data_IF_410664028062
#
_entry.id   IF_410664028062
#
_cell.length_a   1.000
_cell.length_b   1.000
_cell.length_c   1.000
_cell.angle_alpha   90.00
_cell.angle_beta   90.00
_cell.angle_gamma   90.00
#
_symmetry.space_group_name_H-M   'P 1'
#
loop_
_entity.id
_entity.type
_entity.pdbx_description
1 polymer ?
#
# COMPACT_ATOMS: atom_id res chain seq x y z
N UNK A 1 5.93 -8.45 2.98
CA UNK A 1 5.03 -6.76 3.12
C UNK A 1 3.33 -7.64 3.83
N UNK A 2 2.90 -6.81 4.44
CA UNK A 2 1.45 -7.01 5.24
C UNK A 2 0.52 -5.85 4.83
N UNK A 3 -0.47 -6.29 3.76
CA UNK A 3 -1.62 -5.18 4.23
C UNK A 3 -2.61 -5.35 5.57
N UNK A 4 -2.70 -4.23 6.18
CA UNK A 4 -3.79 -4.21 7.43
C UNK A 4 -4.98 -3.25 6.44
N UNK A 5 -5.92 -3.81 6.57
CA UNK A 5 -7.13 -2.80 6.29
C UNK A 5 -7.61 -2.59 7.85
N UNK A 6 -7.69 -1.44 7.97
CA UNK A 6 -8.46 -0.42 9.25
C UNK A 6 -9.47 -0.41 9.36
N UNK A 7 -10.60 0.33 10.33
CA UNK A 7 -11.66 0.52 10.02
C UNK A 7 -13.12 -0.50 9.44
N UNK A 8 -12.22 -1.43 9.16
CA UNK A 8 -13.43 -2.50 8.89
C UNK A 8 -14.55 -2.76 9.24
N UNK A 9 -15.28 -1.81 10.54
CA UNK A 9 -16.27 -1.34 10.93
C UNK A 9 -17.33 -0.52 10.73
N UNK A 10 -16.23 -0.04 9.71
CA UNK A 10 -17.24 1.38 8.63
C UNK A 10 -17.93 1.00 7.58
N UNK A 11 -16.79 -0.02 7.21
CA UNK A 11 -17.70 -0.23 5.57
C UNK A 11 -16.74 -1.71 5.08
N UNK A 12 -17.62 -2.49 4.44
CA UNK A 12 -16.99 -4.02 4.27
C UNK A 12 -15.47 -3.96 3.28
N UNK A 13 -14.60 -4.75 3.33
CA UNK A 13 -13.23 -4.76 3.12
C UNK A 13 -13.42 -5.29 1.93
N UNK A 14 -14.54 -6.25 1.50
CA UNK A 14 -14.70 -6.93 0.03
C UNK A 14 -14.03 -6.02 -0.86
N UNK A 15 -13.93 -5.31 -1.44
CA UNK A 15 -13.61 -4.19 -2.34
C UNK A 15 -12.56 -4.12 -2.15
N UNK A 16 -11.51 -3.68 -1.05
CA UNK A 16 -10.29 -4.63 -1.22
C UNK A 16 -8.98 -5.64 -1.21
N UNK A 17 -10.04 -6.65 -0.86
CA UNK A 17 -9.29 -8.09 -0.31
C UNK A 17 -9.87 -8.46 -1.62
N UNK A 18 -10.36 -8.49 -2.62
CA UNK A 18 -10.87 -8.39 -3.75
C UNK A 18 -9.69 -7.99 -5.17
N UNK A 19 -9.40 -6.61 -4.55
CA UNK A 19 -8.24 -6.20 -5.69
C UNK A 19 -6.86 -6.73 -5.30
N UNK A 20 -6.07 -7.00 -4.09
CA UNK A 20 -5.16 -7.07 -3.51
C UNK A 20 -5.22 -9.12 -2.88
N UNK A 21 -6.35 -9.65 -3.04
CA UNK A 21 -5.59 -11.20 -3.03
C UNK A 21 -4.83 -11.66 -4.07
N UNK A 22 -4.81 -11.22 -5.22
CA UNK A 22 -4.16 -11.74 -6.30
C UNK A 22 -2.95 -11.41 -6.15
N UNK A 23 -2.62 -10.74 -5.06
CA UNK A 23 -0.78 -10.20 -4.89
C UNK A 23 0.12 -11.05 -3.84
N UNK A 24 -0.27 -12.34 -3.66
CA UNK A 24 -0.01 -12.61 -2.80
C UNK A 24 0.50 -12.65 -1.23
N UNK A 25 -0.10 -11.17 -0.69
CA UNK A 25 0.14 -10.83 0.44
C UNK A 25 -0.95 -11.19 1.42
N UNK A 26 -0.18 -11.22 2.63
CA UNK A 26 -0.91 -11.24 3.64
C UNK A 26 -1.51 -9.81 3.92
N UNK A 27 -2.91 -10.22 4.00
CA UNK A 27 -3.79 -9.62 4.37
C UNK A 27 -5.02 -9.77 5.57
N UNK A 28 -4.66 -8.51 6.89
CA UNK A 28 -5.45 -8.54 8.26
C UNK A 28 -6.59 -7.13 7.93
N UNK A 29 -7.95 -7.60 7.97
CA UNK A 29 -8.83 -7.18 8.18
C UNK A 29 -9.06 -6.58 9.66
N UNK A 30 -9.12 -5.53 10.27
CA UNK A 30 -9.16 -4.64 11.36
C UNK A 30 -10.45 -4.29 12.12
N UNK A 31 -11.05 -3.93 12.49
CA UNK A 31 -12.53 -3.21 13.15
C UNK A 31 -11.64 -2.24 14.42
N UNK A 32 -12.73 -1.52 14.84
CA UNK A 32 -11.88 -0.72 16.04
C UNK A 32 -11.71 -1.86 17.11
N UNK A 33 -12.45 -2.63 17.86
CA UNK A 33 -12.47 -3.50 18.83
C UNK A 33 -11.76 -5.14 18.35
N UNK A 34 -11.61 -5.47 17.17
CA UNK A 34 -10.95 -6.43 17.03
C UNK A 34 -9.42 -6.72 17.32
N UNK A 35 -9.37 -8.25 18.00
CA UNK A 35 -8.25 -9.07 18.24
C UNK A 35 -6.77 -8.65 17.63
N UNK A 36 -5.72 -8.15 18.55
CA UNK A 36 -4.43 -8.07 17.13
C UNK A 36 -3.57 -9.19 17.48
N UNK A 37 -3.92 -10.34 17.73
CA UNK A 37 -2.73 -11.24 18.47
C UNK A 37 -2.02 -11.87 16.83
N UNK A 38 -2.84 -11.94 15.80
CA UNK A 38 -2.83 -12.06 14.56
C UNK A 38 -1.80 -11.49 13.94
N UNK A 39 -1.88 -10.14 14.12
CA UNK A 39 -0.95 -8.75 13.29
C UNK A 39 0.07 -9.44 14.22
N UNK A 40 0.32 -9.06 15.67
CA UNK A 40 1.54 -9.56 17.00
C UNK A 40 2.29 -10.46 16.25
N UNK A 41 2.14 -11.15 15.80
CA UNK A 41 2.57 -12.53 15.94
C UNK A 41 3.37 -12.70 14.60
N UNK A 42 2.89 -12.02 13.65
CA UNK A 42 3.39 -11.44 12.57
C UNK A 42 4.72 -10.23 12.54
N UNK A 43 4.50 -9.26 13.25
CA UNK A 43 5.51 -8.40 13.56
C UNK A 43 6.77 -9.10 14.78
N UNK A 44 6.49 -9.93 15.80
CA UNK A 44 7.38 -10.76 16.22
C UNK A 44 8.84 -10.81 16.30
N UNK A 45 9.55 -10.16 16.80
CA UNK A 45 10.85 -10.54 16.13
C UNK A 45 11.60 -9.62 15.17
N UNK A 46 10.80 -8.75 15.26
CA UNK A 46 11.06 -7.87 13.48
C UNK A 46 10.84 -6.36 13.54
N UNK A 47 11.71 -5.83 12.42
CA UNK A 47 11.32 -4.21 12.99
C UNK A 47 10.40 -3.86 11.69
N UNK A 48 9.55 -3.17 11.91
CA UNK A 48 8.20 -3.30 10.72
C UNK A 48 7.96 -1.84 10.36
N UNK A 49 8.06 -0.88 9.40
CA UNK A 49 7.51 0.05 9.42
C UNK A 49 6.18 0.30 9.08
N UNK A 50 5.53 1.39 10.18
CA UNK A 50 4.16 1.66 9.53
C UNK A 50 3.47 2.54 8.31
N UNK A 51 3.00 2.34 7.22
CA UNK A 51 3.27 3.46 6.37
C UNK A 51 1.81 3.21 5.69
N UNK A 52 1.08 4.55 5.22
CA UNK A 52 -0.10 4.92 5.00
C UNK A 52 -0.82 6.28 5.17
N UNK A 53 -1.50 6.69 4.66
CA UNK A 53 -2.19 8.22 4.91
C UNK A 53 -2.90 8.42 6.31
N UNK A 54 -2.61 10.02 6.27
CA UNK A 54 -3.21 9.95 7.63
C UNK A 54 -4.45 9.90 7.82
N UNK A 55 -4.85 9.68 9.09
CA UNK A 55 -6.27 8.93 9.58
C UNK A 55 -6.70 7.89 9.18
N UNK A 56 -5.59 7.21 8.73
CA UNK A 56 -5.93 5.45 8.28
C UNK A 56 -5.80 5.13 9.78
N UNK A 57 -5.52 5.73 10.79
CA UNK A 57 -5.58 4.55 11.46
C UNK A 57 -4.14 4.08 12.22
N UNK A 58 -3.06 4.30 11.51
CA UNK A 58 -1.69 3.69 12.13
C UNK A 58 -1.15 4.33 13.65
N UNK A 59 -1.66 5.58 14.09
CA UNK A 59 -1.45 5.65 15.45
C UNK A 59 -1.97 5.08 16.39
N UNK A 60 -3.65 4.66 16.11
CA UNK A 60 -4.21 3.91 17.10
C UNK A 60 -3.92 2.69 17.00
N UNK A 61 -3.29 2.10 15.93
CA UNK A 61 -3.35 0.40 16.05
C UNK A 61 -1.42 0.46 16.81
N UNK A 62 -0.87 1.41 16.40
CA UNK A 62 0.19 1.75 17.41
C UNK A 62 0.31 1.76 18.83
N UNK A 63 -0.83 2.44 19.48
CA UNK A 63 -1.13 2.64 21.38
C UNK A 63 -1.89 1.24 21.15
N UNK A 64 -2.37 0.75 20.19
CA UNK A 64 -2.90 -1.16 21.16
C UNK A 64 -1.57 -1.90 21.05
N UNK A 65 -0.94 -1.92 19.95
CA UNK A 65 0.57 -2.55 20.20
C UNK A 65 1.15 -2.29 21.19
N UNK A 66 1.51 -1.14 21.15
CA UNK A 66 2.37 -0.53 22.05
C UNK A 66 1.52 0.66 23.30
N UNK A 67 0.42 0.40 24.44
CA UNK A 67 0.31 1.05 24.91
C UNK A 67 0.77 2.07 25.84
N UNK A 68 2.23 1.93 25.95
CA UNK A 68 2.95 2.48 26.96
C UNK A 68 3.78 3.63 26.02
N UNK A 69 3.16 3.47 24.09
CA UNK A 69 4.04 4.97 23.36
C UNK A 69 3.28 6.08 23.54
N UNK A 70 1.76 5.72 24.00
CA UNK A 70 1.15 7.01 24.02
C UNK A 70 1.02 7.99 22.87
N UNK A 71 0.82 7.68 21.56
CA UNK A 71 1.15 8.19 20.30
C UNK A 71 -0.17 9.07 20.21
N UNK A 72 -0.43 10.45 19.74
CA UNK A 72 -1.47 11.31 19.82
C UNK A 72 -2.67 11.13 18.52
N UNK A 73 -3.29 10.50 18.38
CA UNK A 73 -4.52 10.08 17.78
C UNK A 73 -5.19 11.19 17.33
N UNK A 74 -5.82 11.81 16.21
CA UNK A 74 -6.20 13.08 15.26
C UNK A 74 -7.33 12.47 14.79
N UNK A 75 -8.93 13.28 14.57
CA UNK A 75 -10.17 12.96 14.02
C UNK A 75 -9.76 13.17 13.04
N UNK A 76 -10.13 12.70 11.68
CA UNK A 76 -10.46 13.05 10.03
C UNK A 76 -10.94 14.01 9.91
N UNK A 77 -11.05 15.04 8.80
CA UNK A 77 -11.59 15.45 8.97
C UNK A 77 -12.38 15.64 7.53
N UNK A 78 -14.10 15.04 8.24
CA UNK A 78 -15.20 14.63 7.72
C UNK A 78 -15.07 15.99 5.79
N UNK A 79 -15.09 16.78 6.06
CA UNK A 79 -15.19 17.94 4.39
C UNK A 79 -14.09 17.28 3.90
N UNK A 80 -12.78 17.52 3.94
CA UNK A 80 -11.68 17.28 2.95
C UNK A 80 -11.15 15.79 2.99
N UNK A 81 -11.69 14.75 3.91
CA UNK A 81 -11.16 13.30 3.86
C UNK A 81 -9.55 13.32 4.46
N UNK A 82 -9.04 14.43 4.96
CA UNK A 82 -8.04 14.92 5.19
C UNK A 82 -7.48 14.65 6.92
N UNK A 83 -6.77 13.70 7.27
CA UNK A 83 -6.61 14.03 8.54
C UNK A 83 -5.91 14.89 9.48
N UNK A 84 -5.76 15.54 10.69
CA UNK A 84 -5.08 16.40 10.79
C UNK A 84 -3.62 15.82 10.95
N UNK A 85 -2.46 16.70 11.12
CA UNK A 85 -1.19 15.76 11.36
C UNK A 85 -0.97 16.17 13.05
N UNK A 86 -0.96 14.62 12.92
CA UNK A 86 -0.83 14.32 14.52
C UNK A 86 0.71 14.04 14.57
N UNK A 87 1.29 13.58 13.67
CA UNK A 87 2.82 13.45 14.24
C UNK A 87 3.75 13.88 12.92
N UNK A 88 4.53 14.67 13.47
CA UNK A 88 5.72 15.55 12.25
C UNK A 88 6.79 14.56 12.01
N UNK A 89 7.09 13.07 12.61
CA UNK A 89 8.33 12.37 12.82
C UNK A 89 8.32 11.07 12.67
N UNK A 90 8.78 10.03 12.21
CA UNK A 90 9.11 9.00 12.81
C UNK A 90 9.80 8.59 13.57
N UNK A 91 9.01 7.84 14.68
CA UNK A 91 9.41 6.92 16.36
C UNK A 91 9.65 5.64 15.86
N UNK A 92 10.86 5.45 16.32
CA UNK A 92 10.59 3.86 16.88
C UNK A 92 10.05 3.64 18.11
N UNK A 93 9.57 2.25 18.46
CA UNK A 93 9.17 2.26 19.46
C UNK A 93 9.11 0.38 19.80
N UNK A 94 9.57 0.57 20.69
CA UNK A 94 9.87 -1.14 20.85
C UNK A 94 8.52 -1.84 21.34
N UNK A 95 8.44 -2.92 21.33
CA UNK A 95 6.85 -3.45 21.66
C UNK A 95 6.64 -4.86 22.22
N UNK A 96 8.30 -4.76 23.02
CA UNK A 96 9.11 -6.29 23.44
C UNK A 96 9.57 -7.46 22.37
N UNK A 97 9.75 -8.46 23.15
CA UNK A 97 10.29 -9.52 22.57
C UNK A 97 11.13 -8.97 21.01
N UNK A 98 12.29 -8.36 20.97
CA UNK A 98 13.14 -7.89 19.98
C UNK A 98 12.02 -7.64 18.63
N UNK A 99 10.89 -6.65 19.14
CA UNK A 99 10.15 -6.22 17.79
C UNK A 99 9.25 -4.50 18.19
N UNK A 100 10.24 -4.04 16.99
CA UNK A 100 10.43 -2.85 17.03
C UNK A 100 9.04 -1.96 15.66
N UNK A 101 8.51 -1.26 15.91
CA UNK A 101 7.60 -0.63 15.18
C UNK A 101 7.82 0.70 14.60
N UNK A 102 7.93 1.18 13.38
CA UNK A 102 8.64 2.64 13.07
C UNK A 102 6.79 3.35 12.38
N UNK A 103 6.83 4.24 13.34
CA UNK A 103 5.40 5.21 13.16
C UNK A 103 5.83 5.77 11.72
N UNK A 104 5.67 6.14 11.02
CA UNK A 104 5.71 7.25 10.16
C UNK A 104 4.49 8.28 10.29
N UNK A 105 5.37 9.58 9.78
CA UNK A 105 4.06 10.46 9.17
C UNK A 105 3.26 10.03 8.61
N UNK A 106 2.09 10.66 7.89
CA UNK A 106 1.08 10.16 7.01
C UNK A 106 1.42 10.48 5.72
N UNK A 107 1.75 9.36 5.03
CA UNK A 107 2.38 9.91 3.98
C UNK A 107 1.11 9.61 3.27
N UNK A 108 1.64 11.05 1.99
CA UNK A 108 0.44 11.47 0.81
C UNK A 108 0.87 10.86 -0.44
N UNK A 109 1.94 10.78 -0.83
CA UNK A 109 2.54 10.22 -1.88
C UNK A 109 3.91 9.48 -1.74
N UNK A 110 3.95 8.32 -2.76
CA UNK A 110 5.24 7.64 -2.64
C UNK A 110 6.01 8.37 -3.72
N UNK A 111 6.95 8.77 -3.68
CA UNK A 111 8.00 8.70 -4.89
C UNK A 111 8.69 7.60 -5.47
N UNK A 112 8.50 7.63 -6.74
CA UNK A 112 9.17 6.31 -7.34
C UNK A 112 10.54 6.56 -7.50
N UNK A 113 10.99 7.32 -7.61
CA UNK A 113 12.52 8.33 -8.17
C UNK A 113 13.47 7.17 -8.12
N UNK A 114 13.41 6.24 -6.94
CA UNK A 114 15.09 5.30 -7.45
C UNK A 114 14.06 4.18 -8.12
N UNK A 115 13.43 3.93 -8.72
CA UNK A 115 12.65 2.97 -8.91
C UNK A 115 12.97 2.76 -10.71
N UNK A 116 13.29 2.20 -11.35
CA UNK A 116 13.08 2.13 -12.88
C UNK A 116 12.00 1.26 -13.38
N UNK A 117 11.55 1.55 -14.54
CA UNK A 117 10.24 1.15 -15.59
C UNK A 117 10.62 -0.41 -15.25
N UNK A 118 11.51 -1.43 -15.93
CA UNK A 118 11.73 -2.52 -15.56
C UNK A 118 11.47 -2.91 -14.00
N UNK A 119 11.96 -2.63 -13.26
CA UNK A 119 11.61 -2.61 -11.80
C UNK A 119 9.94 -3.15 -11.56
N UNK A 120 9.39 -2.14 -12.06
CA UNK A 120 7.87 -1.45 -12.03
C UNK A 120 7.09 -2.61 -13.01
N UNK A 121 7.61 -3.20 -13.98
CA UNK A 121 7.14 -4.37 -15.18
C UNK A 121 7.33 -5.67 -14.44
N UNK A 122 8.41 -6.16 -13.72
CA UNK A 122 8.72 -6.78 -12.78
C UNK A 122 7.64 -7.32 -11.62
N UNK A 123 7.54 -6.34 -11.26
CA UNK A 123 6.01 -6.47 -10.13
C UNK A 123 4.94 -6.60 -10.53
N UNK A 124 4.66 -7.37 -11.53
CA UNK A 124 3.35 -7.76 -12.13
C UNK A 124 3.82 -8.45 -13.20
N UNK A 125 4.01 -9.87 -12.39
CA UNK A 125 4.97 -11.11 -13.37
C UNK A 125 3.77 -11.67 -14.81
N UNK A 126 2.83 -11.27 -14.60
CA UNK A 126 1.75 -11.85 -15.09
C UNK A 126 1.38 -10.82 -16.94
N UNK A 127 1.42 -9.74 -16.48
CA UNK A 127 1.99 -8.61 -17.75
C UNK A 127 3.19 -8.36 -18.07
N UNK A 128 4.42 -9.35 -17.54
CA UNK A 128 5.90 -8.78 -17.45
C UNK A 128 6.34 -9.70 -19.15
N UNK A 129 5.19 -10.73 -18.54
CA UNK A 129 5.00 -12.46 -19.97
C UNK A 129 4.34 -11.58 -20.69
N UNK A 130 3.63 -10.83 -21.01
CA UNK A 130 2.92 -10.39 -22.19
C UNK A 130 3.51 -9.67 -22.87
N UNK A 131 4.01 -8.77 -22.20
CA UNK A 131 4.93 -7.37 -22.81
C UNK A 131 6.16 -8.14 -23.40
N UNK A 132 6.39 -9.10 -23.43
CA UNK A 132 7.85 -9.31 -24.53
C UNK A 132 7.35 -10.12 -25.81
N UNK A 133 5.71 -9.82 -25.87
CA UNK A 133 5.24 -9.44 -27.64
C UNK A 133 4.98 -8.24 -27.75
N UNK A 134 5.16 -7.33 -26.82
CA UNK A 134 5.00 -5.52 -27.63
C UNK A 134 6.37 -5.27 -28.62
N UNK A 135 5.85 -4.28 -29.34
CA UNK A 135 6.60 -3.69 -30.21
C UNK A 135 8.00 -2.95 -29.94
N UNK A 136 8.90 -2.56 -30.37
CA UNK A 136 9.63 -2.60 -29.71
C UNK A 136 9.77 -0.94 -29.62
N UNK A 137 10.10 -0.42 -28.26
CA UNK A 137 10.21 0.53 -27.83
C UNK A 137 8.73 0.99 -27.56
N UNK A 138 7.68 0.25 -27.00
CA UNK A 138 6.44 0.17 -26.43
C UNK A 138 6.70 0.90 -25.39
N UNK A 139 5.98 1.93 -25.04
CA UNK A 139 5.56 2.71 -23.48
C UNK A 139 4.74 1.90 -22.59
N UNK A 140 3.89 0.98 -23.44
CA UNK A 140 2.82 0.08 -22.59
C UNK A 140 1.40 0.76 -22.73
N UNK A 141 1.57 2.09 -23.24
CA UNK A 141 0.50 2.96 -23.62
C UNK A 141 -0.40 2.95 -24.51
N UNK A 142 0.95 2.45 -26.12
CA UNK A 142 -0.50 2.51 -27.31
C UNK A 142 -1.34 1.60 -27.62
N UNK A 143 -1.82 1.97 -28.61
CA UNK A 143 -2.87 1.53 -29.13
C UNK A 143 -3.11 -0.29 -29.25
N UNK A 144 -1.94 -0.41 -30.02
CA UNK A 144 -0.83 -1.92 -30.88
C UNK A 144 -0.12 -2.57 -29.50
N UNK A 145 -0.12 -2.05 -28.34
CA UNK A 145 0.38 -2.77 -27.20
C UNK A 145 0.00 -4.25 -26.70
N UNK A 146 0.27 -5.03 -26.41
CA UNK A 146 0.26 -6.63 -26.33
C UNK A 146 -0.74 -6.76 -25.31
N UNK A 147 -0.79 -6.33 -24.36
CA UNK A 147 -1.72 -5.99 -23.11
C UNK A 147 -3.31 -5.56 -23.31
N UNK A 148 -3.45 -5.01 -24.44
CA UNK A 148 -4.98 -4.62 -24.94
C UNK A 148 -5.32 -5.45 -25.36
N UNK A 149 -4.88 -6.83 -25.92
CA UNK A 149 -5.19 -7.78 -26.65
C UNK A 149 -5.22 -8.97 -25.23
N UNK A 150 -4.30 -8.74 -24.33
CA UNK A 150 -4.77 -9.76 -23.39
C UNK A 150 -5.52 -9.03 -22.13
N UNK A 151 -5.79 -8.04 -21.92
CA UNK A 151 -7.02 -8.01 -21.19
C UNK A 151 -8.48 -7.96 -21.24
N UNK A 152 -8.68 -9.13 -21.46
CA UNK A 152 -10.00 -9.73 -22.07
C UNK A 152 -11.31 -9.62 -20.83
N UNK A 153 -10.37 -9.25 -19.15
CA UNK A 153 -11.69 -9.51 -18.20
C UNK A 153 -11.56 -8.22 -17.93
N UNK A 154 -12.29 -7.97 -17.03
CA UNK A 154 -12.61 -6.95 -15.55
C UNK A 154 -11.08 -7.13 -15.09
N UNK A 155 -11.09 -8.05 -14.29
CA UNK A 155 -9.34 -8.08 -13.26
C UNK A 155 -8.18 -7.91 -14.29
N UNK A 156 -7.88 -8.19 -15.24
CA UNK A 156 -6.85 -8.02 -16.14
C UNK A 156 -6.82 -6.32 -16.49
N UNK A 157 -8.02 -6.03 -17.01
CA UNK A 157 -7.88 -4.26 -17.37
C UNK A 157 -7.75 -3.74 -16.10
N UNK A 158 -8.37 -3.82 -15.25
CA UNK A 158 -7.55 -3.39 -13.51
C UNK A 158 -6.59 -3.46 -13.55
N UNK A 159 -5.41 -4.67 -13.31
CA UNK A 159 -4.12 -4.95 -13.96
C UNK A 159 -3.43 -4.30 -14.55
N UNK A 160 -3.78 -4.43 -15.97
CA UNK A 160 -3.01 -2.74 -16.89
C UNK A 160 -3.09 -1.70 -16.45
N UNK A 161 -4.04 -1.39 -16.03
CA UNK A 161 -4.42 0.07 -15.48
C UNK A 161 -3.59 0.88 -14.69
N UNK A 162 -3.54 -0.12 -13.59
CA UNK A 162 -2.76 -0.23 -12.12
C UNK A 162 -1.11 -0.16 -13.07
N UNK A 163 -0.97 -0.94 -13.80
CA UNK A 163 0.77 -0.92 -14.53
C UNK A 163 1.08 0.71 -15.24
N UNK A 164 0.27 0.73 -16.10
CA UNK A 164 0.04 1.75 -17.10
C UNK A 164 0.53 3.79 -15.51
N UNK A 165 -0.38 3.19 -14.96
CA UNK A 165 -0.44 3.97 -14.02
C UNK A 165 0.54 4.73 -13.42
N UNK A 166 1.23 3.77 -12.91
CA UNK A 166 2.60 3.38 -12.35
C UNK A 166 3.80 4.39 -13.03
N UNK A 167 3.61 3.40 -14.44
CA UNK A 167 4.90 3.61 -15.51
C UNK A 167 4.42 5.25 -16.23
N UNK A 168 3.72 5.74 -16.41
CA UNK A 168 2.84 7.11 -16.39
C UNK A 168 3.68 8.09 -15.21
N UNK A 169 3.50 7.31 -13.66
CA UNK A 169 3.97 8.51 -12.62
C UNK A 169 5.62 8.54 -12.39
N UNK A 170 6.28 7.27 -13.22
CA UNK A 170 7.85 7.30 -13.42
C UNK A 170 7.96 8.54 -14.43
N UNK A 171 7.60 8.26 -15.86
CA UNK A 171 8.03 9.00 -16.83
C UNK A 171 7.41 10.91 -16.84
N UNK A 172 6.32 11.24 -15.36
CA UNK A 172 6.39 12.36 -15.22
C UNK A 172 7.67 12.97 -14.24
N UNK A 173 8.15 12.70 -13.18
CA UNK A 173 9.11 12.73 -12.14
C UNK A 173 10.77 12.66 -13.23
N UNK A 174 10.59 12.11 -14.35
CA UNK A 174 12.10 11.98 -14.95
C UNK A 174 11.96 13.18 -15.64
N UNK A 175 11.14 14.29 -15.71
CA UNK A 175 10.58 15.60 -16.35
C UNK A 175 10.68 17.01 -15.75
N UNK A 176 11.67 16.83 -14.42
CA UNK A 176 11.90 17.37 -13.54
C UNK A 176 13.60 17.21 -13.07
#
# INVERSE_FOLDING_TARGET
>A
TVLVITKSDLASPEFLLSQYQSMGLTIISLKKDSQIEELQKLLEGKHSVFIGHSGVGKSTLVNRLAPHANRATGTVNEVTGRGRHTSSSAVAINVGKNTWIIDTPGIRSFGLAHINADDVVHSFPDCAEVIQECPRGCSHDETECALNSWALNQDQSKRVESLRRLLRSLRSEEKF
#
